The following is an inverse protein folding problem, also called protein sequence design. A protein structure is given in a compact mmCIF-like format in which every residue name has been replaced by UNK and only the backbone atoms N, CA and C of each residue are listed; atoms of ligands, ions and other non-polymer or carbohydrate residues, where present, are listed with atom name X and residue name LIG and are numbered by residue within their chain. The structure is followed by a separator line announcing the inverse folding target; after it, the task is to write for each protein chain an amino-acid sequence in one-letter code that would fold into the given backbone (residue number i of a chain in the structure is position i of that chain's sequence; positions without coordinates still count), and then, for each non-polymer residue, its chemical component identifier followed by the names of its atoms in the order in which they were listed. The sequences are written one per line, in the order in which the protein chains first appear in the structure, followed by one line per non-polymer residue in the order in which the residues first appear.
data_IF_264933958743
#
_entry.id   IF_264933958743
#
_cell.length_a   1.000
_cell.length_b   1.000
_cell.length_c   1.000
_cell.angle_alpha   90.00
_cell.angle_beta   90.00
_cell.angle_gamma   90.00
#
_symmetry.space_group_name_H-M   'P 1'
#
loop_
_entity.id
_entity.type
_entity.pdbx_description
1 polymer ?
#
# COMPACT_ATOMS: atom_id res chain seq x y z
N UNK A 1 10.24 6.60 6.33
CA UNK A 1 9.13 7.28 6.27
C UNK A 1 9.04 8.74 5.19
N UNK A 2 9.56 9.69 5.72
CA UNK A 2 9.95 10.90 4.92
C UNK A 2 10.92 10.58 3.61
N UNK A 3 11.94 9.95 3.97
CA UNK A 3 12.29 9.48 2.33
C UNK A 3 11.81 8.87 1.62
N UNK A 4 10.81 7.69 2.17
CA UNK A 4 10.28 6.67 1.07
C UNK A 4 8.89 7.89 0.35
N UNK A 5 8.24 8.56 1.22
CA UNK A 5 7.38 9.71 0.51
C UNK A 5 8.60 9.93 -0.52
N UNK A 6 9.28 10.55 -0.83
CA UNK A 6 9.67 11.57 -1.46
C UNK A 6 10.12 10.68 -2.80
N UNK A 7 10.13 9.13 -2.52
CA UNK A 7 10.49 8.63 -3.63
C UNK A 7 9.17 9.15 -5.05
N UNK A 8 7.58 8.52 -4.52
CA UNK A 8 6.53 8.77 -5.22
C UNK A 8 5.89 10.19 -5.21
N UNK A 9 6.09 10.99 -4.34
CA UNK A 9 5.18 12.32 -4.01
C UNK A 9 5.27 13.13 -5.53
N UNK A 10 6.22 13.24 -6.06
CA UNK A 10 5.54 13.63 -7.71
C UNK A 10 4.37 13.21 -8.11
N UNK A 11 4.11 11.78 -8.20
CA UNK A 11 3.25 11.16 -8.97
C UNK A 11 1.89 11.18 -8.25
N UNK A 12 1.58 11.66 -7.19
CA UNK A 12 0.63 11.82 -5.94
C UNK A 12 0.02 13.41 -7.04
N UNK A 13 -1.50 13.38 -7.31
CA UNK A 13 -1.89 14.72 -7.44
C UNK A 13 -2.31 15.22 -6.34
N UNK A 14 -2.15 16.46 -5.63
CA UNK A 14 -2.51 16.95 -4.82
C UNK A 14 -4.24 17.57 -4.57
N UNK A 15 -4.46 17.67 -5.55
CA UNK A 15 -5.76 18.47 -5.96
C UNK A 15 -6.90 17.18 -6.25
N UNK A 16 -6.23 16.30 -7.17
CA UNK A 16 -7.22 15.45 -7.88
C UNK A 16 -7.71 13.61 -7.04
N UNK A 17 -5.97 13.66 -6.16
CA UNK A 17 -6.18 12.37 -5.44
C UNK A 17 -6.90 12.91 -4.18
N UNK A 18 -7.92 11.50 -3.75
CA UNK A 18 -9.01 12.12 -2.99
C UNK A 18 -8.71 10.40 -2.04
N UNK A 19 -8.85 9.78 -2.68
CA UNK A 19 -8.96 8.51 -1.73
C UNK A 19 -7.60 7.53 -2.15
N UNK A 20 -6.74 7.11 -0.57
CA UNK A 20 -6.08 6.40 -0.64
C UNK A 20 -6.50 5.34 -0.13
N UNK A 21 -5.74 3.76 -0.60
CA UNK A 21 -5.76 2.90 0.20
C UNK A 21 -4.24 2.57 0.26
N UNK A 22 -4.14 1.81 2.01
CA UNK A 22 -2.86 0.89 2.24
C UNK A 22 -3.11 -0.02 2.25
N UNK A 23 -1.99 -0.94 1.64
CA UNK A 23 -2.20 -2.70 1.87
C UNK A 23 -0.88 -3.35 2.74
N UNK A 24 -1.15 -3.30 4.18
CA UNK A 24 0.33 -4.12 4.86
C UNK A 24 0.52 -2.70 5.28
N UNK A 25 0.01 -0.98 5.44
CA UNK A 25 1.31 -0.22 5.65
C UNK A 25 1.77 0.02 7.48
N UNK A 26 1.63 -1.43 7.97
CA UNK A 26 1.47 -1.50 9.22
C UNK A 26 0.69 -0.36 10.35
N UNK A 27 1.38 0.45 10.97
CA UNK A 27 1.17 1.74 11.68
C UNK A 27 0.17 2.66 11.01
N UNK A 28 0.86 2.82 9.73
CA UNK A 28 0.21 3.98 9.14
C UNK A 28 0.96 5.35 9.11
N UNK A 29 2.19 4.93 9.62
CA UNK A 29 3.64 6.02 9.68
C UNK A 29 3.83 7.46 8.47
N UNK A 30 3.68 6.09 7.21
CA UNK A 30 3.99 6.78 5.79
C UNK A 30 2.09 7.83 5.51
N UNK A 31 1.29 7.46 5.64
CA UNK A 31 -0.02 7.83 5.53
C UNK A 31 -0.11 9.29 6.32
N UNK A 32 0.45 9.00 7.31
CA UNK A 32 0.84 10.33 8.39
C UNK A 32 1.36 11.45 7.74
N UNK A 33 2.40 11.40 6.86
CA UNK A 33 2.94 12.25 6.46
C UNK A 33 2.64 12.45 5.04
N UNK A 34 1.45 11.06 4.30
CA UNK A 34 0.84 12.25 3.45
C UNK A 34 0.01 13.03 3.81
N UNK A 35 -1.01 12.66 4.48
CA UNK A 35 -1.73 13.74 5.10
C UNK A 35 -1.17 14.90 5.79
N UNK A 36 -0.14 15.19 6.88
CA UNK A 36 0.48 16.42 6.75
C UNK A 36 0.90 17.59 4.95
N UNK A 37 0.92 16.78 3.81
CA UNK A 37 1.36 17.20 3.06
C UNK A 37 -0.09 17.66 2.10
N UNK A 38 -1.26 16.45 2.43
CA UNK A 38 -2.15 16.69 1.41
C UNK A 38 -3.24 16.39 2.51
N UNK A 39 -3.63 17.80 2.92
CA UNK A 39 -5.27 17.78 4.20
C UNK A 39 -6.76 17.25 3.44
N UNK A 40 -7.68 17.01 4.17
CA UNK A 40 -8.43 16.05 4.22
C UNK A 40 -8.90 15.38 2.85
N UNK A 41 -8.12 14.51 3.20
CA UNK A 41 -8.07 12.75 2.39
C UNK A 41 -8.64 12.01 2.91
N UNK A 42 -8.84 10.78 2.17
CA UNK A 42 -9.60 9.97 2.58
C UNK A 42 -8.59 8.41 2.98
N UNK A 43 -8.28 8.02 4.01
CA UNK A 43 -7.42 6.56 4.03
C UNK A 43 -7.79 5.72 4.36
N UNK A 44 -7.86 4.51 3.72
CA UNK A 44 -8.11 3.00 3.85
C UNK A 44 -7.40 2.03 4.17
N UNK A 45 -7.19 1.51 5.13
CA UNK A 45 -6.32 0.70 5.34
C UNK A 45 -6.99 -0.65 5.45
N UNK A 46 -5.94 -1.94 4.80
CA UNK A 46 -6.35 -3.35 5.10
C UNK A 46 -4.85 -3.59 5.85
N UNK A 47 -5.27 -4.60 6.66
CA UNK A 47 -4.26 -5.05 7.54
C UNK A 47 -4.63 -6.48 7.78
N UNK A 48 -4.10 -7.16 9.24
CA UNK A 48 -4.65 -8.56 9.43
C UNK A 48 -4.05 -7.91 11.14
N UNK A 49 -5.17 -8.65 11.72
CA UNK A 49 -5.24 -7.75 13.14
C UNK A 49 -4.61 -8.99 14.40
N UNK A 50 -3.36 -8.97 14.17
CA UNK A 50 -2.42 -10.08 14.52
C UNK A 50 -1.07 -9.61 14.42
N UNK A 51 -0.52 -10.11 15.67
CA UNK A 51 1.29 -10.02 15.46
C UNK A 51 1.84 -11.67 15.41
N UNK A 52 2.28 -11.79 14.71
CA UNK A 52 2.91 -13.01 14.28
C UNK A 52 4.70 -13.14 15.50
N UNK A 53 4.55 -14.17 16.07
CA UNK A 53 5.85 -14.59 17.34
C UNK A 53 7.12 -14.15 16.32
N UNK A 54 7.26 -14.41 14.97
CA UNK A 54 9.30 -14.72 14.58
C UNK A 54 8.22 -13.79 13.29
N UNK A 55 9.20 -13.19 12.94
CA UNK A 55 9.82 -12.23 11.69
C UNK A 55 10.32 -12.97 10.97
N UNK A 56 9.70 -12.96 9.72
CA UNK A 56 10.28 -13.15 8.47
C UNK A 56 10.76 -12.29 7.41
N UNK A 57 11.59 -12.70 7.20
CA UNK A 57 11.92 -11.27 6.15
C UNK A 57 12.61 -11.81 5.05
N UNK A 58 11.77 -11.34 3.89
CA UNK A 58 12.45 -11.91 2.33
C UNK A 58 11.22 -12.06 1.59
N UNK A 59 11.08 -12.01 0.35
CA UNK A 59 10.60 -12.04 -1.24
C UNK A 59 10.39 -13.79 -0.80
N UNK A 60 9.29 -14.18 -0.66
CA UNK A 60 8.84 -15.62 -0.42
C UNK A 60 8.12 -15.97 -1.68
N UNK A 61 7.54 -14.89 -2.14
CA UNK A 61 6.79 -15.62 -3.31
C UNK A 61 5.70 -16.37 -2.74
N UNK A 62 5.77 -17.21 -1.68
CA UNK A 62 4.38 -17.39 -1.12
C UNK A 62 3.43 -16.73 -0.11
N UNK A 63 2.38 -17.49 -0.22
CA UNK A 63 1.02 -16.70 0.47
C UNK A 63 1.90 -16.92 1.88
N UNK A 64 1.86 -15.59 2.82
CA UNK A 64 1.78 -15.92 4.20
C UNK A 64 1.28 -15.44 5.09
N UNK A 65 1.25 -15.97 6.35
CA UNK A 65 -0.25 -16.09 7.01
C UNK A 65 0.35 -14.91 8.09
N UNK A 66 1.56 -14.26 8.07
CA UNK A 66 2.43 -13.20 9.13
C UNK A 66 1.96 -11.95 8.78
N UNK A 67 1.72 -11.27 10.20
CA UNK A 67 0.98 -10.16 10.54
C UNK A 67 2.00 -9.30 11.50
N UNK A 68 2.03 -7.93 11.22
CA UNK A 68 2.79 -7.08 12.27
C UNK A 68 1.75 -6.39 13.19
N UNK A 69 0.73 -5.94 13.13
CA UNK A 69 -0.27 -5.14 13.41
C UNK A 69 -1.19 -5.16 14.74
N UNK A 70 -1.62 -4.45 15.54
CA UNK A 70 -2.79 -4.17 15.90
C UNK A 70 -3.66 -3.32 15.57
N UNK A 71 -4.65 -3.55 15.14
CA UNK A 71 -5.41 -2.01 14.75
C UNK A 71 -6.28 -0.95 15.91
N UNK A 72 -6.28 -1.73 16.91
CA UNK A 72 -6.84 -0.66 17.56
C UNK A 72 -5.40 0.38 17.94
N UNK A 73 -4.60 -0.46 18.23
CA UNK A 73 -2.69 0.68 17.86
C UNK A 73 -2.18 1.69 17.44
N UNK A 74 -3.07 0.93 15.84
CA UNK A 74 -3.08 2.01 14.68
C UNK A 74 -3.36 2.88 14.73
N UNK A 75 -5.20 2.56 15.01
CA UNK A 75 -6.15 3.84 15.24
C UNK A 75 -5.64 4.89 16.03
N UNK A 76 -5.72 4.17 17.66
CA UNK A 76 -4.66 5.45 18.04
C UNK A 76 -3.43 5.73 17.76
N UNK A 77 -2.75 5.82 17.38
CA UNK A 77 -1.71 6.04 16.46
C UNK A 77 -1.86 6.75 15.52
N UNK A 78 -2.52 6.93 14.37
CA UNK A 78 -2.68 7.65 13.59
C UNK A 78 -3.66 9.00 14.66
N UNK A 79 -4.74 8.62 15.22
CA UNK A 79 -5.64 9.71 15.81
C UNK A 79 -4.33 10.57 16.67
N UNK A 80 -3.94 10.04 17.61
CA UNK A 80 -2.34 10.82 18.34
C UNK A 80 -1.89 11.69 17.73
N UNK A 81 -1.38 11.11 16.64
CA UNK A 81 -0.56 11.98 15.49
C UNK A 81 -1.22 12.55 14.36
N UNK A 82 -2.52 13.12 14.74
CA UNK A 82 -3.41 14.41 14.30
C UNK A 82 -3.93 13.91 13.27
N UNK A 83 -4.26 12.93 12.92
CA UNK A 83 -5.10 12.49 11.39
C UNK A 83 -6.33 12.35 12.15
N UNK A 84 -7.83 12.89 11.42
CA UNK A 84 -8.82 13.49 12.09
C UNK A 84 -9.99 11.45 11.61
N UNK A 85 -10.57 11.26 12.62
CA UNK A 85 -11.02 9.38 12.58
C UNK A 85 -11.75 9.64 11.61
N UNK A 86 -12.49 10.66 11.12
CA UNK A 86 -13.17 10.86 9.69
C UNK A 86 -12.29 10.31 8.66
N UNK A 87 -11.20 10.59 8.46
CA UNK A 87 -10.62 10.43 7.69
C UNK A 87 -9.90 8.88 7.20
N UNK A 88 -10.10 8.14 8.69
CA UNK A 88 -9.23 6.61 9.10
C UNK A 88 -10.23 5.74 8.30
N UNK A 89 -9.98 4.68 7.85
CA UNK A 89 -11.32 3.67 7.41
C UNK A 89 -10.14 2.52 7.46
N UNK A 90 -10.05 1.53 8.59
CA UNK A 90 -9.04 0.32 8.76
C UNK A 90 -10.08 -0.80 8.35
N UNK A 91 -10.07 -2.03 8.28
CA UNK A 91 -10.29 -3.69 7.70
C UNK A 91 -9.29 -3.83 8.30
N UNK A 92 -10.05 -5.12 8.92
CA UNK A 92 -9.48 -6.54 9.09
C UNK A 92 -9.54 -7.37 7.86
N UNK A 93 -8.32 -7.87 7.17
CA UNK A 93 -8.15 -8.60 5.62
C UNK A 93 -8.92 -9.77 6.00
N UNK A 94 -9.05 -10.56 7.65
CA UNK A 94 -9.78 -11.78 7.90
C UNK A 94 -11.20 -11.55 8.36
N UNK A 95 -11.80 -10.57 8.38
CA UNK A 95 -13.02 -10.86 9.27
C UNK A 95 -13.91 -9.68 8.00
N UNK A 96 -13.21 -8.84 7.87
CA UNK A 96 -14.22 -7.32 7.69
C UNK A 96 -14.60 -7.99 5.90
N UNK A 97 -15.65 -7.29 5.52
CA UNK A 97 -15.79 -6.71 3.81
C UNK A 97 -15.03 -6.25 3.32
N UNK A 98 -14.11 -5.93 2.73
CA UNK A 98 -13.06 -5.16 2.16
C UNK A 98 -13.49 -4.01 1.17
N UNK A 99 -13.51 -2.62 1.10
CA UNK A 99 -14.35 -1.75 0.63
C UNK A 99 -14.04 -2.26 -1.11
N UNK A 100 -14.92 -1.69 -1.50
CA UNK A 100 -14.95 -1.52 -3.27
C UNK A 100 -15.41 -0.89 -4.43
N UNK A 101 -15.23 0.72 -3.38
CA UNK A 101 -15.26 2.10 -3.92
C UNK A 101 -13.54 1.51 -4.84
N UNK A 102 -13.73 2.61 -5.79
CA UNK A 102 -12.42 3.29 -6.10
C UNK A 102 -11.65 3.99 -5.58
N UNK A 103 -10.41 3.59 -5.84
CA UNK A 103 -9.18 4.08 -5.16
C UNK A 103 -8.34 5.06 -6.22
N UNK A 104 -7.94 6.57 -5.94
CA UNK A 104 -6.62 7.13 -6.89
C UNK A 104 -5.27 6.57 -6.62
N UNK A 105 -5.04 6.33 -5.64
CA UNK A 105 -3.49 5.90 -5.02
C UNK A 105 -3.64 4.25 -3.97
N UNK A 106 -2.81 3.88 -4.67
CA UNK A 106 -2.65 2.46 -3.89
C UNK A 106 -1.28 2.43 -3.18
N UNK A 107 -1.63 2.05 -2.31
CA UNK A 107 0.22 2.06 -1.35
C UNK A 107 0.48 0.80 -0.79
N UNK A 108 1.69 0.32 -1.28
CA UNK A 108 1.76 -0.96 -0.37
C UNK A 108 3.28 -1.51 0.20
N UNK A 109 3.83 -0.71 0.51
CA UNK A 109 5.07 -0.72 0.73
C UNK A 109 6.08 -2.25 1.45
N UNK A 110 7.05 -2.79 0.84
CA UNK A 110 7.23 -3.92 1.64
C UNK A 110 5.95 -4.83 2.05
N UNK A 111 4.90 -4.87 1.84
CA UNK A 111 3.68 -6.16 1.94
C UNK A 111 3.52 -6.64 0.86
N UNK A 112 2.69 -5.96 -0.01
CA UNK A 112 2.11 -6.86 -1.65
C UNK A 112 3.93 -7.37 -2.21
N UNK A 113 3.25 -8.47 -2.81
CA UNK A 113 4.61 -9.13 -3.41
C UNK A 113 6.03 -9.26 -2.43
N UNK A 114 5.64 -8.86 -1.47
CA UNK A 114 7.12 -9.49 -0.34
C UNK A 114 6.31 -10.27 0.27
N UNK A 115 5.67 -10.09 1.55
CA UNK A 115 4.99 -11.07 2.19
C UNK A 115 4.30 -11.80 1.72
N UNK A 116 3.21 -11.26 0.58
CA UNK A 116 1.76 -11.84 0.26
C UNK A 116 2.33 -11.98 -1.08
N UNK A 117 2.04 -12.87 -2.28
CA UNK A 117 1.98 -13.15 -3.87
C UNK A 117 1.02 -11.50 -4.33
N UNK A 118 1.58 -10.91 -5.11
CA UNK A 118 0.67 -9.96 -5.69
C UNK A 118 -0.26 -10.66 -6.82
N UNK A 119 -0.29 -11.60 -6.92
CA UNK A 119 -1.61 -12.86 -7.46
C UNK A 119 -3.32 -12.99 -6.63
N UNK A 120 -2.78 -13.31 -5.22
CA UNK A 120 -3.78 -12.77 -4.61
C UNK A 120 -4.83 -11.70 -4.60
N UNK A 121 -4.29 -10.53 -5.13
CA UNK A 121 -4.88 -9.63 -4.56
C UNK A 121 -5.59 -8.71 -6.27
N UNK A 122 -5.13 -9.66 -7.59
CA UNK A 122 -5.49 -8.53 -8.84
C UNK A 122 -6.47 -8.73 -9.20
N UNK A 123 -7.26 -9.44 -8.66
CA UNK A 123 -8.96 -9.55 -8.89
C UNK A 123 -9.60 -8.69 -7.94
N UNK A 124 -8.85 -8.30 -6.92
CA UNK A 124 -9.25 -7.45 -5.90
C UNK A 124 -8.75 -5.92 -6.79
N UNK A 125 -7.35 -6.02 -6.69
CA UNK A 125 -6.75 -4.21 -7.32
C UNK A 125 -7.95 -3.94 -8.34
N UNK A 126 -8.05 -5.04 -9.63
CA UNK A 126 -8.77 -4.76 -10.55
C UNK A 126 -10.08 -3.89 -10.53
N UNK A 127 -10.79 -4.73 -9.79
CA UNK A 127 -12.07 -4.01 -9.37
C UNK A 127 -12.25 -2.67 -8.67
N UNK A 128 -11.58 -2.27 -7.74
CA UNK A 128 -10.93 -1.21 -7.31
C UNK A 128 -10.56 0.00 -7.36
N UNK A 129 -9.88 -0.28 -8.95
CA UNK A 129 -8.97 0.71 -10.44
C UNK A 129 -10.38 1.15 -11.46
N UNK A 130 -9.85 2.29 -11.20
CA UNK A 130 -10.03 3.00 -12.66
C UNK A 130 -8.62 2.98 -13.16
N UNK A 131 -8.89 3.85 -14.85
CA UNK A 131 -8.14 4.47 -15.50
C UNK A 131 -7.02 5.14 -15.02
N UNK A 132 -6.69 5.97 -13.90
CA UNK A 132 -5.98 6.76 -13.29
C UNK A 132 -5.38 6.57 -12.18
N UNK A 133 -5.90 5.54 -11.55
CA UNK A 133 -5.68 4.93 -10.50
C UNK A 133 -4.00 4.61 -10.44
N UNK A 134 -3.02 4.58 -9.45
CA UNK A 134 -2.07 4.57 -9.09
C UNK A 134 -1.69 3.49 -7.66
N UNK A 135 -1.46 2.49 -8.63
CA UNK A 135 -0.43 1.18 -7.91
C UNK A 135 0.79 1.54 -7.57
N UNK A 136 1.52 1.94 -6.44
CA UNK A 136 2.39 2.18 -5.65
C UNK A 136 3.39 1.26 -4.83
N UNK A 137 4.20 -0.07 -5.19
CA UNK A 137 4.66 -1.13 -4.10
C UNK A 137 6.66 -1.42 -4.79
N UNK A 138 6.54 -2.52 -3.30
CA UNK A 138 7.99 -2.73 -3.83
C UNK A 138 8.03 -4.30 -4.52
N UNK A 139 9.17 -4.48 -5.66
CA UNK A 139 9.54 -5.57 -5.95
C UNK A 139 10.80 -6.26 -6.39
N UNK A 140 10.98 -7.17 -6.25
CA UNK A 140 12.43 -7.79 -7.00
C UNK A 140 11.96 -8.21 -8.55
N UNK A 141 10.66 -8.19 -9.08
CA UNK A 141 10.40 -8.77 -10.78
C UNK A 141 9.36 -8.07 -11.10
N UNK A 142 10.04 -6.50 -11.22
CA UNK A 142 9.06 -5.26 -12.18
C UNK A 142 8.74 -5.59 -13.23
N UNK A 143 9.66 -6.40 -14.15
CA UNK A 143 8.95 -7.05 -15.40
C UNK A 143 8.09 -8.15 -15.36
N UNK A 144 7.97 -8.70 -14.05
CA UNK A 144 6.78 -9.29 -14.26
C UNK A 144 5.33 -8.71 -14.08
N UNK A 145 5.26 -7.54 -14.21
CA UNK A 145 4.15 -6.82 -14.25
C UNK A 145 3.67 -6.29 -15.84
N UNK A 146 4.57 -6.20 -16.38
CA UNK A 146 4.33 -5.69 -17.84
C UNK A 146 3.72 -6.55 -18.20
N UNK A 147 3.04 -8.14 -17.70
CA UNK A 147 1.95 -8.77 -18.05
C UNK A 147 0.75 -8.28 -17.58
N UNK A 148 0.57 -7.63 -16.34
CA UNK A 148 -0.73 -7.06 -15.67
C UNK A 148 -1.09 -5.48 -15.99
N UNK A 149 -0.07 -4.79 -15.96
CA UNK A 149 -0.26 -3.49 -16.31
C UNK A 149 0.09 -3.36 -18.06
N UNK A 150 -0.48 -1.93 -17.95
CA UNK A 150 -0.08 -1.15 -19.58
C UNK A 150 1.06 -0.49 -19.04
N UNK A 151 1.35 0.03 -17.90
CA UNK A 151 1.99 1.35 -17.88
C UNK A 151 2.64 0.83 -16.23
N UNK A 152 4.17 0.28 -16.60
CA UNK A 152 4.89 -0.31 -14.93
C UNK A 152 6.04 1.09 -15.19
N UNK A 153 6.20 2.04 -14.42
CA UNK A 153 7.28 2.59 -14.64
C UNK A 153 7.92 2.33 -13.28
N UNK A 154 9.54 2.27 -12.61
CA UNK A 154 10.67 2.19 -11.80
C UNK A 154 10.80 3.34 -11.73
N UNK A 155 10.25 3.67 -10.59
CA UNK A 155 10.21 5.14 -9.65
C UNK A 155 11.45 5.38 -8.79
N UNK A 156 11.82 3.91 -7.71
CA UNK A 156 13.02 4.59 -6.75
C UNK A 156 13.84 2.90 -6.56
N UNK A 157 15.33 3.18 -6.44
CA UNK A 157 15.70 1.90 -6.89
C UNK A 157 16.35 1.59 -5.18
N UNK A 158 16.15 0.22 -4.31
CA UNK A 158 16.57 0.09 -2.72
C UNK A 158 17.58 -0.56 -3.14
N UNK A 159 18.51 0.36 -3.43
CA UNK A 159 19.75 -0.45 -3.32
C UNK A 159 20.44 -0.66 -2.25
N UNK A 160 20.09 0.23 -1.17
CA UNK A 160 20.73 0.29 0.57
C UNK A 160 20.09 -0.84 1.01
N UNK A 161 19.23 -1.62 0.80
CA UNK A 161 18.18 -2.40 1.33
C UNK A 161 19.45 -3.90 1.20
N UNK A 162 18.84 -4.84 2.09
CA UNK A 162 19.15 -6.30 2.10
C UNK A 162 18.56 -7.05 0.76
N UNK A 163 17.03 -6.45 0.34
CA UNK A 163 16.74 -7.36 -1.39
C UNK A 163 16.80 -6.74 -2.38
N UNK A 164 17.23 -5.37 -1.97
CA UNK A 164 17.77 -4.75 -3.43
C UNK A 164 16.39 -4.43 -4.79
N UNK A 165 15.29 -4.35 -3.78
CA UNK A 165 13.50 -3.94 -4.64
C UNK A 165 13.89 -2.81 -5.12
N UNK A 166 12.73 -2.87 -5.94
CA UNK A 166 12.58 -1.57 -6.63
C UNK A 166 11.27 -1.53 -6.34
N UNK A 167 11.14 -0.25 -6.34
CA UNK A 167 9.90 0.76 -6.21
C UNK A 167 9.17 1.10 -7.70
N UNK A 168 7.73 0.31 -7.92
CA UNK A 168 7.12 0.61 -9.33
C UNK A 168 6.29 1.51 -8.96
N UNK A 169 5.44 1.85 -10.15
CA UNK A 169 4.54 2.81 -10.23
C UNK A 169 3.76 1.95 -11.72
N UNK A 170 2.64 1.79 -11.09
CA UNK A 170 1.99 0.90 -11.80
C UNK A 170 -0.12 1.47 -12.25
N UNK A 171 0.00 1.32 -13.04
CA UNK A 171 -1.58 1.57 -14.00
C UNK A 171 -2.01 1.25 -15.13
N UNK A 172 -3.49 1.34 -14.78
CA UNK A 172 -4.69 0.50 -15.88
C UNK A 172 -4.12 -0.97 -16.12
N UNK A 173 -4.89 -1.92 -15.68
CA UNK A 173 -4.97 -3.34 -15.66
C UNK A 173 -4.82 -3.74 -17.39
N UNK A 174 -4.45 -4.89 -17.92
CA UNK A 174 -4.15 -5.10 -19.17
C UNK A 174 -5.64 -6.01 -18.87
N UNK A 175 -6.36 -5.82 -20.19
CA UNK A 175 -7.87 -7.14 -20.47
C UNK A 175 -7.42 -8.19 -19.99
#
# INVERSE_FOLDING_TARGET
MQSEFLTFKEYIDFNEDEHFLSIGGGLGGLELIINENLQNKNYHFIERNFVSKKVVYGWSGKVNNEAYNDLNIQKSFLEINGMKPSQINIFDYDKDKLPDQKFDVIISLLSLDYHYDFEIYIEYLRKISNLNTKIIFDTIRPDYFLKIFKNVKVIALQENTTHKSKRILCSQFLN
#
